data_IF_509006539254
#
_entry.id   IF_509006539254
#
_cell.length_a   1.000
_cell.length_b   1.000
_cell.length_c   1.000
_cell.angle_alpha   90.00
_cell.angle_beta   90.00
_cell.angle_gamma   90.00
#
_symmetry.space_group_name_H-M   'P 1'
#
loop_
_entity.id
_entity.type
_entity.pdbx_description
1 polymer ?
#
# COMPACT_ATOMS: atom_id res chain seq x y z
N UNK A 1 1.76 1.11 -7.24
CA UNK A 1 1.15 1.11 -5.96
C UNK A 1 -0.11 1.76 -5.62
N UNK A 2 -1.32 1.65 -5.05
CA UNK A 2 -2.24 2.35 -5.57
C UNK A 2 -2.84 2.72 -3.51
N UNK A 3 -3.25 3.71 -3.37
CA UNK A 3 -4.02 3.44 -2.13
C UNK A 3 -5.26 3.03 -2.07
N UNK A 4 -5.97 1.63 -1.09
CA UNK A 4 -6.51 1.54 -0.61
C UNK A 4 -7.21 1.65 0.50
N UNK A 5 -7.37 3.06 0.85
CA UNK A 5 -7.76 4.05 2.51
C UNK A 5 -7.97 5.59 1.85
N UNK A 6 -8.49 6.51 2.76
CA UNK A 6 -9.14 7.81 2.76
C UNK A 6 -7.68 8.32 2.34
N UNK A 7 -7.56 9.26 1.53
CA UNK A 7 -5.76 10.10 1.34
C UNK A 7 -6.28 11.55 0.86
N UNK A 8 -8.18 11.85 0.49
CA UNK A 8 -8.44 13.13 0.00
C UNK A 8 -7.62 13.18 -1.70
N UNK A 9 -7.11 12.52 -2.11
CA UNK A 9 -7.22 12.29 -3.80
C UNK A 9 -8.05 11.80 -4.53
N UNK A 10 -7.80 11.71 -5.93
CA UNK A 10 -8.75 11.10 -6.76
C UNK A 10 -8.99 9.37 -6.65
N UNK A 11 -9.88 8.50 -6.63
CA UNK A 11 -10.27 7.46 -6.66
C UNK A 11 -9.40 6.90 -7.65
N UNK A 12 -8.38 5.70 -7.34
CA UNK A 12 -7.53 4.86 -8.49
C UNK A 12 -5.97 5.77 -8.69
N UNK A 13 -5.75 6.84 -7.83
CA UNK A 13 -4.62 7.22 -7.58
C UNK A 13 -3.42 6.17 -7.21
N UNK A 14 -2.11 6.37 -7.66
CA UNK A 14 -1.27 5.56 -7.69
C UNK A 14 0.45 5.95 -7.45
N UNK A 15 1.00 5.04 -7.27
CA UNK A 15 2.15 6.21 -6.81
C UNK A 15 3.45 4.68 -7.64
N UNK A 16 4.37 5.00 -8.81
CA UNK A 16 5.31 4.42 -9.75
C UNK A 16 6.68 4.11 -8.07
N UNK A 17 6.96 2.88 -8.23
CA UNK A 17 8.20 3.11 -7.43
C UNK A 17 9.30 1.83 -8.12
N UNK A 18 9.90 2.33 -8.16
CA UNK A 18 11.17 1.37 -7.95
C UNK A 18 11.89 0.72 -7.33
N UNK A 19 11.87 -0.99 -7.49
CA UNK A 19 11.98 -1.91 -6.25
C UNK A 19 13.49 -2.16 -6.73
N UNK A 20 13.81 -2.87 -5.28
CA UNK A 20 15.16 -3.76 -5.77
C UNK A 20 14.76 -5.45 -5.13
N UNK A 21 16.00 -6.34 -5.38
CA UNK A 21 15.20 -7.74 -4.70
C UNK A 21 15.14 -7.54 -3.14
N UNK A 22 15.62 -6.47 -2.49
CA UNK A 22 16.04 -6.45 -1.17
C UNK A 22 14.65 -5.74 -0.68
N UNK A 23 14.13 -4.67 -1.36
CA UNK A 23 13.08 -4.15 -0.93
C UNK A 23 11.96 -4.47 -0.35
N UNK A 24 11.95 -4.87 0.78
CA UNK A 24 10.15 -5.22 1.51
C UNK A 24 9.46 -4.60 1.54
N UNK A 25 8.32 -5.03 1.68
CA UNK A 25 6.95 -4.71 2.02
C UNK A 25 6.91 -3.26 2.95
N UNK A 26 6.90 -3.74 3.94
CA UNK A 26 7.55 -1.95 4.58
C UNK A 26 7.79 -1.12 4.07
N UNK A 27 9.13 -1.38 3.42
CA UNK A 27 9.84 -0.39 2.53
C UNK A 27 8.62 -0.37 1.63
N UNK A 28 8.14 -0.82 0.65
CA UNK A 28 7.46 -0.16 -0.25
C UNK A 28 5.96 0.91 0.30
N UNK A 29 5.06 0.28 1.73
CA UNK A 29 4.25 1.00 2.29
C UNK A 29 5.04 2.55 2.53
N UNK A 30 5.78 2.40 3.29
CA UNK A 30 6.56 3.69 3.89
C UNK A 30 6.87 4.69 2.32
N UNK A 31 7.31 4.21 1.54
CA UNK A 31 7.79 4.95 0.21
C UNK A 31 6.29 5.64 -0.56
N UNK A 32 5.55 4.74 0.08
CA UNK A 32 3.92 5.19 -1.38
C UNK A 32 3.40 6.10 0.29
N UNK A 33 3.42 5.47 1.01
CA UNK A 33 2.12 6.68 2.00
C UNK A 33 3.15 8.05 2.01
N UNK A 34 4.36 8.43 2.06
CA UNK A 34 5.37 9.71 1.84
C UNK A 34 5.19 9.89 0.41
N UNK A 35 5.40 9.73 -0.73
CA UNK A 35 4.81 10.21 -1.83
C UNK A 35 3.37 10.85 -1.95
N UNK A 36 2.23 9.73 -1.38
CA UNK A 36 0.95 10.03 -1.36
C UNK A 36 0.77 11.70 -0.15
N UNK A 37 1.52 11.45 0.73
CA UNK A 37 1.25 12.37 1.45
C UNK A 37 1.95 14.00 0.78
N UNK A 38 2.82 13.33 0.28
CA UNK A 38 3.49 15.22 -0.75
C UNK A 38 2.89 14.90 -2.14
N UNK A 39 1.96 14.19 -2.93
CA UNK A 39 0.99 14.82 -3.34
C UNK A 39 -0.39 15.07 -3.14
N UNK A 40 -0.98 14.70 -1.86
CA UNK A 40 -1.59 15.65 -1.19
C UNK A 40 -1.26 17.30 -0.57
N UNK A 41 -0.24 17.13 -0.49
CA UNK A 41 0.35 18.65 -0.03
C UNK A 41 0.24 19.86 -0.98
N UNK A 42 0.99 18.78 -2.07
CA UNK A 42 1.21 20.14 -3.84
C UNK A 42 0.04 19.92 -4.55
N UNK A 43 -1.05 19.19 -4.48
CA UNK A 43 -1.86 19.59 -4.54
C UNK A 43 -3.00 20.14 -4.06
N UNK A 44 -2.86 20.84 -2.74
CA UNK A 44 -4.02 21.35 -1.63
C UNK A 44 -4.74 20.51 -1.83
N UNK A 45 -4.84 19.12 -1.26
CA UNK A 45 -6.08 18.64 -1.01
C UNK A 45 -5.97 18.29 0.31
N UNK A 46 -7.18 18.48 1.26
CA UNK A 46 -7.21 17.96 2.70
C UNK A 46 -7.25 16.55 2.59
N UNK A 47 -6.89 16.21 3.42
CA UNK A 47 -6.84 14.51 3.52
C UNK A 47 -5.59 13.95 4.35
N UNK A 48 -5.45 12.72 5.11
CA UNK A 48 -4.68 12.59 6.54
C UNK A 48 -3.48 12.37 5.79
N UNK A 49 -2.02 13.16 6.93
CA UNK A 49 -1.26 12.56 6.28
C UNK A 49 -0.44 12.33 7.55
N UNK A 50 0.22 10.91 7.06
CA UNK A 50 0.39 9.72 8.07
C UNK A 50 2.30 9.86 7.80
N UNK A 51 2.99 10.00 9.25
CA UNK A 51 4.61 10.07 9.61
C UNK A 51 4.91 8.37 9.60
N UNK A 52 6.15 8.23 9.10
CA UNK A 52 6.98 7.27 9.18
C UNK A 52 6.87 6.59 10.29
N UNK A 53 6.32 7.19 11.87
CA UNK A 53 6.05 6.06 12.83
C UNK A 53 5.00 5.57 12.35
N UNK A 54 3.87 6.05 11.72
CA UNK A 54 2.35 5.44 11.56
C UNK A 54 2.63 4.39 10.39
N UNK A 55 3.27 4.38 9.78
CA UNK A 55 3.34 3.12 8.53
C UNK A 55 3.38 2.11 8.52
N UNK A 56 3.53 1.41 10.17
CA UNK A 56 3.16 -0.06 11.14
C UNK A 56 1.93 -0.16 11.02
N UNK A 57 0.84 0.65 10.39
CA UNK A 57 -0.36 0.65 10.35
C UNK A 57 -1.05 0.37 9.31
N UNK A 58 -0.44 0.12 8.36
CA UNK A 58 -0.70 -0.25 7.02
C UNK A 58 0.16 -1.73 6.34
N UNK A 59 -0.65 -1.98 5.15
CA UNK A 59 0.19 -3.34 5.11
C UNK A 59 -0.30 -2.73 3.31
N UNK A 60 0.97 -3.48 2.73
CA UNK A 60 0.92 -4.09 1.23
C UNK A 60 -0.07 -5.27 1.21
N UNK A 61 -0.94 -5.47 0.15
CA UNK A 61 -2.03 -5.61 -0.32
C UNK A 61 -1.73 -6.36 -1.82
N UNK A 62 -1.49 -7.78 -2.57
CA UNK A 62 -1.55 -8.12 -3.57
C UNK A 62 -2.94 -8.41 -4.09
N UNK A 63 -3.63 -8.50 -5.56
CA UNK A 63 -4.59 -8.93 -5.34
C UNK A 63 -4.51 -9.20 -6.85
N UNK A 64 -4.56 -10.31 -7.08
CA UNK A 64 -5.02 -11.40 -8.59
C UNK A 64 -6.61 -11.73 -8.70
N UNK A 65 -7.34 -11.17 -9.50
CA UNK A 65 -8.51 -11.46 -9.87
C UNK A 65 -9.52 -11.01 -8.76
N UNK A 66 -10.24 -12.02 -8.29
CA UNK A 66 -10.98 -11.92 -7.30
C UNK A 66 -10.04 -12.15 -5.60
N UNK A 67 -9.17 -12.74 -5.69
CA UNK A 67 -8.44 -12.95 -4.65
C UNK A 67 -7.32 -11.97 -4.01
N UNK A 68 -7.04 -11.85 -2.51
CA UNK A 68 -5.86 -10.81 -2.42
C UNK A 68 -5.46 -11.48 -0.98
N UNK A 69 -3.90 -10.98 -1.20
CA UNK A 69 -3.52 -11.16 -0.01
C UNK A 69 -2.39 -10.04 0.59
N UNK A 70 -2.57 -10.38 1.73
CA UNK A 70 -1.44 -8.89 2.90
C UNK A 70 -0.26 -9.91 2.77
N UNK A 71 0.57 -9.12 2.65
CA UNK A 71 1.91 -9.30 2.54
C UNK A 71 2.66 -8.89 3.86
N UNK A 72 3.25 -10.39 4.67
CA UNK A 72 3.99 -9.67 5.60
C UNK A 72 5.47 -8.47 5.54
N UNK A 73 5.23 -7.66 6.80
CA UNK A 73 6.47 -6.33 6.26
C UNK A 73 7.32 -6.66 5.86
N UNK A 74 8.06 -7.64 6.11
CA UNK A 74 9.58 -8.35 5.65
C UNK A 74 9.50 -8.96 4.77
N UNK A 75 8.17 -8.82 3.91
CA UNK A 75 8.44 -9.91 2.19
C UNK A 75 8.92 -9.56 1.29
N UNK A 76 9.58 -9.44 0.72
CA UNK A 76 9.93 -9.17 -0.47
C UNK A 76 9.26 -9.00 -1.89
N UNK A 77 8.61 -7.72 -2.45
CA UNK A 77 7.94 -7.66 -4.04
C UNK A 77 8.12 -8.45 -4.94
N UNK A 78 9.34 -8.74 -4.83
CA UNK A 78 9.79 -9.12 -6.42
C UNK A 78 9.98 -10.70 -5.79
N UNK A 79 9.77 -11.50 -4.76
CA UNK A 79 9.48 -13.01 -4.82
C UNK A 79 7.46 -13.37 -4.74
N UNK A 80 7.24 -12.43 -5.64
CA UNK A 80 5.63 -12.70 -6.27
C UNK A 80 6.16 -13.50 -7.23
N UNK A 81 5.10 -14.84 -7.15
CA UNK A 81 4.98 -15.76 -8.63
C UNK A 81 4.00 -15.42 -9.15
N UNK A 82 3.48 -16.12 -10.37
CA UNK A 82 2.08 -16.48 -11.17
C UNK A 82 1.21 -15.50 -11.16
N UNK A 83 0.29 -15.61 -10.47
CA UNK A 83 -0.63 -14.68 -10.98
C UNK A 83 -0.85 -13.38 -9.88
N UNK A 84 0.28 -13.15 -8.92
CA UNK A 84 0.09 -12.80 -7.97
C UNK A 84 1.67 -11.20 -8.45
N UNK A 85 2.36 -11.78 -9.34
CA UNK A 85 3.07 -11.31 -10.00
C UNK A 85 2.89 -10.19 -11.19
N UNK A 86 1.83 -10.94 -11.81
CA UNK A 86 0.70 -9.99 -12.73
C UNK A 86 -0.54 -9.42 -12.21
N UNK A 87 -0.36 -9.44 -10.76
CA UNK A 87 -1.54 -8.40 -10.01
C UNK A 87 -0.97 -7.17 -9.95
N UNK A 88 -2.13 -6.04 -9.29
CA UNK A 88 -2.27 -5.14 -8.31
C UNK A 88 -1.46 -5.27 -6.90
N UNK A 89 -0.29 -4.06 -6.51
CA UNK A 89 -0.37 -3.54 -5.23
C UNK A 89 -1.15 -2.75 -4.68
N UNK A 90 -1.61 -2.80 -3.54
CA UNK A 90 -2.17 -1.54 -2.78
C UNK A 90 -2.01 -1.71 -1.23
N UNK A 91 -1.84 -0.14 -0.68
CA UNK A 91 -1.39 0.00 0.69
C UNK A 91 -2.93 0.33 1.40
N UNK A 92 -2.85 -0.92 2.19
CA UNK A 92 -4.46 -0.64 3.32
C UNK A 92 -4.08 -0.46 4.46
N UNK A 93 -4.73 0.20 5.26
CA UNK A 93 -4.33 0.65 6.81
C UNK A 93 -4.89 -1.07 7.35
N UNK A 94 -4.31 -1.39 8.44
CA UNK A 94 -4.67 -2.77 9.17
C UNK A 94 -5.67 -2.78 9.75
N UNK A 95 -6.13 -1.21 10.43
CA UNK A 95 -7.65 -1.49 11.04
C UNK A 95 -9.13 -1.77 10.65
N UNK A 96 -8.28 -1.26 8.79
CA UNK A 96 -9.59 -1.55 7.72
C UNK A 96 -9.55 -3.37 7.94
N UNK A 97 -8.98 -4.04 7.52
CA UNK A 97 -8.62 -5.52 7.59
C UNK A 97 -9.08 -6.14 8.79
N UNK A 98 -9.33 -5.95 10.33
CA UNK A 98 -10.37 -6.12 11.21
C UNK A 98 -11.71 -6.61 10.90
N UNK A 99 -12.21 -5.71 9.99
CA UNK A 99 -14.11 -6.00 9.80
C UNK A 99 -13.81 -7.29 8.46
N UNK A 100 -13.12 -8.28 8.00
CA UNK A 100 -13.22 -8.81 7.17
C UNK A 100 -12.98 -10.30 7.90
N UNK A 101 -13.10 -10.38 8.94
CA UNK A 101 -12.27 -12.02 9.76
C UNK A 101 -12.53 -12.50 11.18
N UNK A 102 -14.22 -12.41 11.45
CA UNK A 102 -15.11 -12.63 12.77
C UNK A 102 -15.89 -12.66 12.53
N UNK A 103 -17.34 -13.50 12.07
CA UNK A 103 -17.58 -14.61 12.39
C UNK A 103 -18.20 -15.36 10.91
#
# INVERSE_FOLDING_TARGET
VYADYETGLPSGYSVLLYVTPQTTASDVVVCTVKQLNTAVKVKGKDGPIYDDSECHNFCLVATAGARERCLNDDFQPMKLTGLWQKGKLYVRRKDSVMYNGID
#
